data_IF_313376547466
#
_entry.id   IF_313376547466
#
_cell.length_a   1.000
_cell.length_b   1.000
_cell.length_c   1.000
_cell.angle_alpha   90.00
_cell.angle_beta   90.00
_cell.angle_gamma   90.00
#
_symmetry.space_group_name_H-M   'P 1'
#
loop_
_entity.id
_entity.type
_entity.pdbx_description
1 polymer ?
#
# COMPACT_ATOMS: atom_id res chain seq x y z
N UNK A 1 -24.25 -56.08 -17.11
CA UNK A 1 -25.35 -55.43 -16.62
C UNK A 1 -24.41 -54.64 -15.29
N UNK A 2 -23.70 -53.77 -15.42
CA UNK A 2 -23.30 -53.17 -14.37
C UNK A 2 -24.27 -52.70 -13.35
N UNK A 3 -24.74 -53.35 -12.05
CA UNK A 3 -25.58 -52.87 -11.01
C UNK A 3 -25.92 -51.63 -10.84
N UNK A 4 -26.29 -50.61 -11.18
CA UNK A 4 -26.44 -48.66 -10.63
C UNK A 4 -26.85 -48.99 -9.68
N UNK A 5 -26.06 -48.78 -8.57
CA UNK A 5 -26.13 -48.75 -6.98
C UNK A 5 -26.78 -47.70 -6.31
N UNK A 6 -27.90 -47.16 -6.70
CA UNK A 6 -28.77 -46.25 -6.22
C UNK A 6 -27.86 -45.59 -4.81
N UNK A 7 -27.56 -44.73 -4.69
CA UNK A 7 -27.19 -43.84 -2.97
C UNK A 7 -28.71 -44.17 -2.29
N UNK A 8 -28.15 -44.02 -1.06
CA UNK A 8 -29.61 -43.73 -0.50
C UNK A 8 -29.42 -42.22 0.70
N UNK A 9 -31.09 -42.27 0.71
CA UNK A 9 -31.34 -40.82 0.96
C UNK A 9 -29.93 -39.76 1.94
N UNK A 10 -29.39 -40.52 3.24
CA UNK A 10 -28.44 -40.14 4.18
C UNK A 10 -26.99 -39.97 2.73
N UNK A 11 -26.65 -41.02 2.44
CA UNK A 11 -25.40 -41.11 1.70
C UNK A 11 -25.60 -39.73 0.83
N UNK A 12 -26.67 -39.49 -0.03
CA UNK A 12 -26.52 -38.16 -0.57
C UNK A 12 -26.25 -36.60 0.14
N UNK A 13 -26.98 -36.86 1.47
CA UNK A 13 -26.60 -35.92 2.10
C UNK A 13 -25.68 -35.54 2.93
N UNK A 14 -25.27 -36.49 3.16
CA UNK A 14 -23.32 -36.79 3.91
C UNK A 14 -22.44 -36.33 2.61
N UNK A 15 -22.51 -36.28 0.94
CA UNK A 15 -22.11 -36.03 0.32
C UNK A 15 -22.30 -34.42 0.12
N UNK A 16 -23.62 -33.98 -0.12
CA UNK A 16 -24.18 -32.73 -0.21
C UNK A 16 -23.43 -31.75 0.93
N UNK A 17 -23.32 -32.15 2.30
CA UNK A 17 -22.50 -31.76 3.22
C UNK A 17 -21.04 -31.08 2.84
N UNK A 18 -20.38 -32.42 2.82
CA UNK A 18 -18.82 -32.47 2.10
C UNK A 18 -18.65 -31.73 0.93
N UNK A 19 -19.62 -31.68 0.34
CA UNK A 19 -19.30 -30.76 -1.03
C UNK A 19 -19.18 -29.18 -0.58
N UNK A 20 -20.40 -28.72 0.47
CA UNK A 20 -20.21 -27.54 1.01
C UNK A 20 -19.25 -26.92 2.12
N UNK A 21 -18.73 -28.24 2.45
CA UNK A 21 -17.68 -27.73 3.57
C UNK A 21 -16.81 -27.42 2.28
N UNK A 22 -16.15 -28.14 1.67
CA UNK A 22 -15.47 -28.41 0.70
C UNK A 22 -15.08 -26.43 0.15
N UNK A 23 -16.59 -26.50 -0.38
CA UNK A 23 -16.67 -25.28 -0.98
C UNK A 23 -16.45 -23.84 -0.19
N UNK A 24 -16.70 -23.99 1.11
CA UNK A 24 -16.40 -22.61 1.94
C UNK A 24 -15.25 -22.91 2.08
N UNK A 25 -14.58 -23.81 2.30
CA UNK A 25 -13.04 -23.86 2.66
C UNK A 25 -12.31 -23.38 1.58
N UNK A 26 -12.81 -23.20 0.41
CA UNK A 26 -12.00 -22.80 -1.23
C UNK A 26 -12.19 -21.46 -0.95
N UNK A 27 -13.69 -20.78 -0.56
CA UNK A 27 -13.68 -19.42 -0.45
C UNK A 27 -13.23 -19.07 0.56
N UNK A 28 -12.79 -19.67 1.87
CA UNK A 28 -11.97 -19.03 2.68
C UNK A 28 -10.58 -18.80 2.42
N UNK A 29 -9.90 -19.49 2.21
CA UNK A 29 -8.38 -19.85 1.11
C UNK A 29 -8.97 -18.86 0.25
N UNK A 30 -9.65 -18.59 -0.67
CA UNK A 30 -9.25 -17.43 -1.52
C UNK A 30 -9.19 -16.08 -1.34
N UNK A 31 -10.29 -15.57 -0.33
CA UNK A 31 -10.53 -14.59 0.76
C UNK A 31 -9.27 -14.59 1.39
N UNK A 32 -8.62 -15.29 2.15
CA UNK A 32 -6.94 -15.52 2.47
C UNK A 32 -5.98 -15.04 1.57
N UNK A 33 -5.84 -15.94 0.82
CA UNK A 33 -5.08 -15.12 -0.69
C UNK A 33 -5.42 -14.11 -0.98
N UNK A 34 -6.67 -13.58 -1.25
CA UNK A 34 -6.83 -12.14 -1.78
C UNK A 34 -6.06 -11.02 -0.73
N UNK A 35 -6.39 -11.27 0.42
CA UNK A 35 -5.52 -10.27 1.31
C UNK A 35 -4.60 -10.39 1.63
N UNK A 36 -3.96 -11.64 1.84
CA UNK A 36 -2.11 -11.56 1.87
C UNK A 36 -1.74 -10.83 0.10
N UNK A 37 -2.55 -10.82 -0.60
CA UNK A 37 -2.09 -10.49 -1.86
C UNK A 37 -1.55 -8.88 -1.64
N UNK A 38 -2.72 -8.00 -1.08
CA UNK A 38 -3.01 -6.60 -0.96
C UNK A 38 -1.39 -6.52 0.24
N UNK A 39 -0.83 -7.10 1.19
CA UNK A 39 -0.21 -6.59 1.87
C UNK A 39 1.23 -7.05 1.31
N UNK A 40 1.30 -7.67 0.39
CA UNK A 40 2.39 -8.31 -0.54
C UNK A 40 2.67 -7.13 -1.73
N UNK A 41 1.69 -6.74 -1.83
CA UNK A 41 1.59 -5.34 -3.02
C UNK A 41 2.54 -4.37 -2.16
N UNK A 42 1.74 -3.72 -1.31
CA UNK A 42 2.31 -2.58 -0.50
C UNK A 42 3.47 -2.64 0.09
N UNK A 43 4.29 -3.96 0.50
CA UNK A 43 5.35 -4.30 1.18
C UNK A 43 6.22 -4.04 0.29
N UNK A 44 6.26 -4.96 -1.47
CA UNK A 44 7.10 -4.70 -2.60
C UNK A 44 7.11 -3.82 -3.01
N UNK A 45 5.93 -2.42 -2.83
CA UNK A 45 6.02 -1.16 -3.57
C UNK A 45 6.77 -0.61 -2.07
N UNK A 46 7.24 -0.09 -1.33
CA UNK A 46 7.60 0.33 0.02
C UNK A 46 9.23 -0.09 -0.52
N UNK A 47 9.50 -1.19 -1.02
CA UNK A 47 10.94 -1.65 -1.27
C UNK A 47 11.22 -0.69 -2.50
N UNK A 48 10.38 -0.97 -3.83
CA UNK A 48 11.15 -0.16 -5.12
C UNK A 48 10.63 1.07 -4.81
N UNK A 49 10.16 2.06 -4.07
CA UNK A 49 10.12 3.37 -3.56
C UNK A 49 11.28 3.72 -3.11
N UNK A 50 12.11 3.02 -1.83
CA UNK A 50 13.48 3.24 -1.71
C UNK A 50 14.40 2.95 -2.51
N UNK A 51 14.28 2.06 -3.08
CA UNK A 51 14.95 1.85 -4.25
C UNK A 51 15.08 3.09 -5.41
N UNK A 52 13.47 3.42 -5.64
CA UNK A 52 13.91 4.67 -6.41
C UNK A 52 13.93 6.00 -6.14
N UNK A 53 14.31 5.92 -4.89
CA UNK A 53 14.60 7.02 -4.24
C UNK A 53 16.00 7.59 -3.72
N UNK A 54 17.00 6.22 -3.63
CA UNK A 54 18.15 5.95 -3.70
C UNK A 54 18.55 6.36 -4.73
N UNK A 55 18.03 5.46 -5.97
CA UNK A 55 18.82 5.53 -6.87
C UNK A 55 18.63 7.78 -7.85
N UNK A 56 17.03 8.05 -7.64
CA UNK A 56 17.54 9.72 -7.66
C UNK A 56 18.72 10.78 -7.28
N UNK A 57 19.13 10.15 -5.79
CA UNK A 57 20.57 10.92 -4.83
C UNK A 57 21.65 10.19 -5.49
N UNK A 58 21.85 9.30 -5.98
CA UNK A 58 22.89 8.77 -6.79
C UNK A 58 23.32 9.27 -8.39
N UNK A 59 22.28 9.16 -8.75
CA UNK A 59 22.50 9.81 -10.34
C UNK A 59 22.40 11.30 -10.85
N UNK A 60 21.71 11.96 -9.40
CA UNK A 60 21.39 13.09 -9.69
C UNK A 60 20.14 13.44 -10.29
N UNK A 61 19.32 12.33 -10.92
CA UNK A 61 18.13 11.65 -11.98
C UNK A 61 16.91 11.92 -10.58
N UNK A 62 15.94 13.13 -11.57
CA UNK A 62 14.16 13.65 -10.99
C UNK A 62 13.64 13.03 -11.67
N UNK A 63 12.72 12.40 -11.17
CA UNK A 63 11.34 11.02 -11.68
C UNK A 63 11.52 9.73 -12.07
N UNK A 64 12.61 9.34 -11.21
CA UNK A 64 12.36 8.11 -11.02
C UNK A 64 11.63 6.95 -10.92
N UNK A 65 11.12 6.57 -11.67
CA UNK A 65 9.80 5.52 -11.03
C UNK A 65 9.84 4.30 -10.45
N UNK A 66 9.10 3.85 -9.33
CA UNK A 66 9.77 2.89 -8.71
C UNK A 66 9.26 1.96 -9.66
N UNK A 67 8.46 1.12 -10.96
CA UNK A 67 8.31 0.77 -11.66
C UNK A 67 8.01 1.17 -12.53
N UNK A 68 7.87 0.85 -13.90
CA UNK A 68 7.93 1.54 -15.10
C UNK A 68 6.66 1.71 -16.03
N UNK A 69 5.14 1.45 -14.95
CA UNK A 69 3.50 2.20 -14.97
C UNK A 69 3.95 3.13 -14.21
N UNK A 70 4.25 2.77 -13.24
CA UNK A 70 3.93 3.97 -11.88
C UNK A 70 3.65 5.48 -12.62
N UNK A 71 2.14 5.98 -12.20
CA UNK A 71 2.35 7.50 -12.55
C UNK A 71 2.61 8.37 -11.18
N UNK A 72 3.66 7.87 -10.29
CA UNK A 72 3.94 8.57 -9.24
C UNK A 72 5.85 8.66 -8.99
N UNK A 73 6.58 8.73 -8.25
CA UNK A 73 7.72 8.76 -7.81
C UNK A 73 8.26 9.54 -6.45
N UNK A 74 8.91 8.79 -6.03
CA UNK A 74 9.55 9.66 -5.21
C UNK A 74 10.23 10.98 -5.00
N UNK A 75 9.82 11.85 -4.51
CA UNK A 75 9.92 13.29 -4.55
C UNK A 75 10.67 13.64 -3.31
N UNK A 76 10.29 13.72 -2.30
CA UNK A 76 11.05 13.78 -1.11
C UNK A 76 10.87 12.87 -0.19
N UNK A 77 11.68 12.90 1.25
CA UNK A 77 11.82 12.53 2.26
C UNK A 77 11.31 12.59 3.22
N UNK A 78 9.82 12.68 4.24
CA UNK A 78 9.75 13.42 4.98
C UNK A 78 10.45 12.81 6.28
N UNK A 79 10.89 13.47 7.20
CA UNK A 79 11.34 12.90 8.84
C UNK A 79 10.49 13.78 9.64
N UNK A 80 10.17 12.89 10.78
CA UNK A 80 9.66 13.19 11.98
C UNK A 80 10.53 12.38 12.88
N UNK A 81 11.91 12.97 13.69
CA UNK A 81 12.58 12.36 14.10
C UNK A 81 12.48 12.10 15.63
N UNK A 82 11.77 13.00 16.16
CA UNK A 82 11.23 12.75 17.56
C UNK A 82 9.97 12.19 18.22
N UNK A 83 9.71 10.63 16.45
CA UNK A 83 8.64 10.10 16.87
C UNK A 83 9.21 8.61 15.83
N UNK A 84 10.35 8.97 15.68
CA UNK A 84 10.83 7.66 14.54
C UNK A 84 10.43 7.78 13.07
N UNK A 85 9.23 8.94 12.49
CA UNK A 85 8.89 8.35 11.21
C UNK A 85 10.36 8.67 10.11
N UNK A 86 9.99 7.75 9.00
CA UNK A 86 10.58 8.29 8.14
C UNK A 86 9.72 7.58 6.61
N UNK A 87 9.69 8.56 5.82
CA UNK A 87 8.32 8.53 4.88
C UNK A 87 9.00 9.08 3.80
N UNK A 88 9.13 8.45 2.49
CA UNK A 88 8.86 9.08 1.12
C UNK A 88 7.87 9.72 0.73
N UNK A 89 7.77 10.58 0.49
CA UNK A 89 7.07 11.47 -0.44
C UNK A 89 6.65 11.45 -1.46
N UNK A 90 5.65 10.72 -2.58
CA UNK A 90 5.29 11.02 -3.82
C UNK A 90 4.88 12.59 -4.58
N UNK A 91 4.84 12.21 -5.87
CA UNK A 91 5.13 13.61 -6.55
C UNK A 91 3.14 12.83 -6.57
N UNK A 92 2.50 14.32 -6.86
CA UNK A 92 1.19 14.02 -7.19
C UNK A 92 0.28 13.23 -5.94
N UNK A 93 -0.79 14.17 -5.31
CA UNK A 93 -1.69 13.30 -4.27
C UNK A 93 -3.10 13.07 -4.73
N UNK A 94 -2.69 12.13 -6.71
CA UNK A 94 -3.76 11.19 -6.65
C UNK A 94 -4.34 9.67 -4.76
N UNK A 95 -5.36 9.60 -5.67
CA UNK A 95 -5.43 8.26 -5.04
C UNK A 95 -4.90 6.93 -5.48
N UNK A 96 -4.32 6.57 -6.07
CA UNK A 96 -3.24 6.05 -6.72
C UNK A 96 -1.57 6.00 -5.56
N UNK A 97 -1.11 7.68 -6.16
CA UNK A 97 0.03 7.70 -5.15
C UNK A 97 -0.64 7.70 -3.47
N UNK A 98 -1.53 8.07 -2.70
CA UNK A 98 -1.97 7.83 -1.47
C UNK A 98 -2.25 6.57 -0.64
N UNK A 99 -2.55 5.70 -1.72
CA UNK A 99 -2.31 4.11 -1.41
C UNK A 99 -0.81 3.62 -0.90
N UNK A 100 -0.41 4.37 -1.66
CA UNK A 100 1.12 3.62 -1.09
C UNK A 100 1.87 4.49 -0.78
N UNK A 101 1.96 6.04 0.04
CA UNK A 101 2.39 6.90 0.69
C UNK A 101 1.89 8.07 0.64
N UNK A 102 2.72 9.13 1.48
CA UNK A 102 2.46 10.75 1.53
C UNK A 102 2.54 11.13 0.39
N UNK A 103 1.82 12.54 -0.31
CA UNK A 103 2.18 12.74 -1.70
C UNK A 103 2.51 13.98 -1.38
N UNK A 104 3.07 14.67 -2.35
CA UNK A 104 3.07 16.34 -2.26
C UNK A 104 1.87 16.52 -3.57
N UNK A 105 1.49 17.64 -3.76
CA UNK A 105 0.39 18.11 -4.19
C UNK A 105 0.98 18.94 -5.22
N UNK A 106 1.62 18.86 -6.50
CA UNK A 106 1.39 19.37 -7.75
C UNK A 106 0.88 20.86 -7.67
N UNK A 107 -0.14 21.12 -7.22
CA UNK A 107 -0.53 22.57 -7.49
C UNK A 107 0.07 23.46 -5.90
N UNK A 108 1.06 22.84 -5.24
CA UNK A 108 1.53 23.23 -4.05
C UNK A 108 3.02 24.07 -4.89
N UNK A 109 3.84 25.02 -4.02
CA UNK A 109 4.94 25.27 -4.07
C UNK A 109 5.55 24.53 -3.48
N UNK A 110 6.95 24.18 -4.75
CA UNK A 110 8.10 22.76 -4.26
C UNK A 110 8.73 23.47 -3.06
N UNK A 111 9.02 22.36 -2.07
CA UNK A 111 9.41 22.10 -1.07
C UNK A 111 10.91 23.27 -1.43
N UNK A 112 11.11 24.48 -0.38
CA UNK A 112 12.19 25.25 -0.59
C UNK A 112 11.86 26.36 -1.78
N UNK A 113 11.15 26.30 -2.52
CA UNK A 113 10.21 27.92 -3.11
C UNK A 113 9.85 28.69 -2.24
N UNK A 114 9.32 30.08 -2.99
CA UNK A 114 8.51 30.61 -2.06
C UNK A 114 7.37 30.74 -2.15
N UNK A 115 6.73 29.99 -1.46
CA UNK A 115 4.95 29.69 -1.44
C UNK A 115 4.43 28.81 -0.14
N UNK A 116 3.30 27.79 -0.28
CA UNK A 116 3.28 26.95 0.39
C UNK A 116 2.92 25.34 -0.29
N UNK A 117 3.80 25.23 0.07
CA UNK A 117 4.31 23.29 0.17
C UNK A 117 2.87 22.64 0.70
N UNK A 118 2.06 22.21 -0.01
CA UNK A 118 1.22 20.39 0.49
C UNK A 118 1.43 19.48 0.65
N UNK A 119 1.81 18.85 1.67
CA UNK A 119 1.88 17.13 1.87
C UNK A 119 0.21 16.65 2.22
N UNK A 120 -0.36 15.31 1.58
CA UNK A 120 -1.05 14.92 1.39
C UNK A 120 -1.18 13.81 1.97
N UNK A 121 -1.75 13.29 2.90
CA UNK A 121 -1.89 11.73 3.81
C UNK A 121 -2.89 11.67 4.52
N UNK A 122 -2.90 10.05 3.89
CA UNK A 122 -4.09 8.93 4.97
C UNK A 122 -3.85 9.25 6.62
N UNK A 123 -4.80 9.79 6.85
CA UNK A 123 -4.94 10.17 8.83
C UNK A 123 -4.85 8.97 9.61
N UNK A 124 -5.38 7.83 8.99
CA UNK A 124 -5.17 6.10 9.81
C UNK A 124 -4.20 5.26 9.60
N UNK A 125 -3.27 5.92 8.50
CA UNK A 125 -2.13 5.04 7.77
C UNK A 125 -0.77 6.20 7.98
N UNK A 126 -0.31 6.61 7.25
CA UNK A 126 0.53 7.51 6.94
C UNK A 126 0.98 8.63 7.77
N UNK A 127 -0.44 9.21 7.77
CA UNK A 127 0.08 10.63 8.64
C UNK A 127 -1.01 10.35 10.07
N UNK A 128 -0.96 9.32 10.21
CA UNK A 128 -1.21 8.61 12.37
C UNK A 128 -0.72 9.03 13.03
N UNK A 129 0.55 9.66 12.97
CA UNK A 129 1.55 10.24 13.80
C UNK A 129 0.99 11.32 13.90
N UNK A 130 0.41 12.19 12.94
CA UNK A 130 -0.26 13.33 13.09
C UNK A 130 -0.34 14.19 14.52
N UNK A 131 -1.26 12.93 14.93
CA UNK A 131 -1.95 13.05 16.28
C UNK A 131 -1.20 13.29 17.29
N UNK A 132 0.13 13.16 17.24
CA UNK A 132 1.04 12.83 18.22
C UNK A 132 2.04 14.06 18.48
N UNK A 133 1.94 14.96 17.11
CA UNK A 133 2.46 15.90 17.18
C UNK A 133 2.31 16.85 18.28
N UNK A 134 3.60 17.51 18.69
CA UNK A 134 3.59 19.02 19.65
C UNK A 134 3.96 19.99 19.10
N UNK A 135 3.65 21.13 19.81
CA UNK A 135 4.41 22.62 19.16
C UNK A 135 5.49 22.48 19.53
N UNK A 136 6.47 23.10 18.12
CA UNK A 136 8.08 23.47 18.46
C UNK A 136 8.63 21.81 18.18
N UNK A 137 8.03 20.87 17.52
CA UNK A 137 8.68 19.31 17.06
C UNK A 137 9.10 19.32 15.64
N UNK A 138 10.71 19.38 15.29
CA UNK A 138 10.71 19.60 14.24
C UNK A 138 10.35 18.24 13.22
N UNK A 139 10.09 18.91 12.07
CA UNK A 139 9.72 17.84 10.54
C UNK A 139 10.61 18.29 9.96
N UNK A 140 11.31 17.69 8.67
CA UNK A 140 12.86 17.38 8.12
C UNK A 140 11.77 17.08 6.72
N UNK A 141 12.12 17.93 5.92
CA UNK A 141 11.75 17.33 4.64
C UNK A 141 12.93 17.63 3.83
N UNK A 142 13.42 16.18 2.81
CA UNK A 142 14.60 16.18 2.14
C UNK A 142 14.05 15.85 0.71
#
# INVERSE_FOLDING_TARGET
>A
MKHLQKNTPGQLASYLGIAVIALLFSISLWQLAAAGWIQAKAIVAQHLLEDAWDSTGRQNETGVKPWPWADTWPMARLLVPAQGIDQIVLAGDSGSSLAFGPAFSLASARPGETGLTVISGHRDTHFRFIEKLKRNQTLTLQ
#
